data_IF_763675936108
#
_entry.id   IF_763675936108
#
_cell.length_a   1.000
_cell.length_b   1.000
_cell.length_c   1.000
_cell.angle_alpha   90.00
_cell.angle_beta   90.00
_cell.angle_gamma   90.00
#
_symmetry.space_group_name_H-M   'P 1'
#
loop_
_entity.id
_entity.type
_entity.pdbx_description
1 polymer ?
#
# COMPACT_ATOMS: atom_id res chain seq x y z
N UNK A 1 24.98 -13.58 13.24
CA UNK A 1 24.18 -13.49 14.10
C UNK A 1 22.19 -13.53 13.19
N UNK A 2 22.32 -13.85 11.75
CA UNK A 2 21.11 -14.14 11.12
C UNK A 2 21.07 -15.31 11.12
N UNK A 3 22.23 -16.63 10.94
CA UNK A 3 22.63 -17.82 11.43
C UNK A 3 21.12 -18.32 12.80
N UNK A 4 21.54 -17.63 13.66
CA UNK A 4 20.96 -17.78 14.98
C UNK A 4 19.25 -17.64 15.14
N UNK A 5 18.91 -16.22 14.28
CA UNK A 5 17.68 -16.06 14.03
C UNK A 5 16.76 -16.90 13.22
N UNK A 6 17.70 -17.01 12.06
CA UNK A 6 16.78 -18.18 10.71
C UNK A 6 16.50 -19.60 11.40
N UNK A 7 17.45 -20.15 12.31
CA UNK A 7 17.62 -21.15 12.92
C UNK A 7 16.49 -20.97 13.64
N UNK A 8 15.89 -20.48 14.69
CA UNK A 8 15.25 -20.44 15.57
C UNK A 8 13.54 -19.88 14.82
N UNK A 9 13.68 -19.28 13.53
CA UNK A 9 12.43 -19.04 13.01
C UNK A 9 12.05 -20.52 12.40
N UNK A 10 13.06 -21.08 11.58
CA UNK A 10 12.84 -22.44 10.84
C UNK A 10 11.80 -23.33 11.81
N UNK A 11 12.10 -23.74 13.12
CA UNK A 11 12.05 -23.96 14.50
C UNK A 11 10.56 -24.30 14.35
N UNK A 12 9.89 -22.86 14.06
CA UNK A 12 8.55 -22.25 14.40
C UNK A 12 7.89 -22.96 12.92
N UNK A 13 6.57 -24.40 13.13
CA UNK A 13 5.70 -24.71 12.18
C UNK A 13 5.23 -23.59 11.81
N UNK A 14 4.96 -23.43 10.49
CA UNK A 14 4.21 -22.19 9.97
C UNK A 14 4.31 -21.08 10.10
N UNK A 15 5.49 -20.52 10.10
CA UNK A 15 6.59 -19.29 10.07
C UNK A 15 6.48 -18.73 8.91
N UNK A 16 6.68 -19.78 7.56
CA UNK A 16 6.45 -18.93 6.41
C UNK A 16 5.24 -18.34 5.73
N UNK A 17 4.26 -18.49 6.65
CA UNK A 17 3.05 -17.56 6.45
C UNK A 17 2.77 -16.52 6.84
N UNK A 18 3.62 -15.77 7.62
CA UNK A 18 3.74 -14.37 8.26
C UNK A 18 3.88 -13.29 7.31
N UNK A 19 5.24 -13.73 6.52
CA UNK A 19 5.59 -13.12 5.34
C UNK A 19 4.84 -12.42 4.35
N UNK A 20 3.96 -13.85 3.87
CA UNK A 20 2.76 -14.23 3.25
C UNK A 20 1.82 -12.90 3.31
N UNK A 21 0.68 -13.79 4.35
CA UNK A 21 0.21 -12.60 4.99
C UNK A 21 0.17 -11.06 4.97
N UNK A 22 1.69 -10.36 5.59
CA UNK A 22 2.05 -9.55 5.57
C UNK A 22 2.37 -8.81 4.25
N UNK A 23 2.69 -9.31 3.64
CA UNK A 23 2.95 -8.91 1.42
C UNK A 23 1.22 -8.73 1.20
N UNK A 24 0.04 -9.55 1.71
CA UNK A 24 -0.96 -9.25 1.03
C UNK A 24 -1.56 -8.25 1.73
N UNK A 25 -1.84 -8.36 2.73
CA UNK A 25 -1.89 -7.12 3.95
C UNK A 25 -1.53 -5.85 3.29
N UNK A 26 -0.20 -5.61 2.63
CA UNK A 26 0.08 -4.89 2.68
C UNK A 26 0.17 -4.09 1.24
N UNK A 27 -0.05 -5.17 -0.03
CA UNK A 27 -0.50 -4.83 -0.99
C UNK A 27 -1.80 -4.82 -1.35
N UNK A 28 -2.63 -5.39 -0.67
CA UNK A 28 -4.07 -5.32 -1.02
C UNK A 28 -4.68 -3.84 -0.14
N UNK A 29 -3.52 -3.18 0.58
CA UNK A 29 -3.97 -2.00 1.47
C UNK A 29 -3.98 -0.81 0.08
N UNK A 30 -2.18 -0.57 -0.14
CA UNK A 30 -1.33 0.09 -1.08
C UNK A 30 -2.81 0.03 -2.53
N UNK A 31 -2.95 -1.30 -3.08
CA UNK A 31 -4.03 -1.31 -3.94
C UNK A 31 -5.35 -0.38 -4.01
N UNK A 32 -6.42 -0.50 -2.43
CA UNK A 32 -6.78 0.20 -1.88
C UNK A 32 -7.07 1.82 -1.74
N UNK A 33 -5.90 2.00 -1.56
CA UNK A 33 -5.30 3.81 -1.65
C UNK A 33 -5.45 4.02 -3.08
N UNK A 34 -4.80 3.48 -3.87
CA UNK A 34 -4.40 3.69 -5.54
C UNK A 34 -5.99 4.31 -5.58
N UNK A 35 -6.86 3.00 -5.51
CA UNK A 35 -8.16 2.88 -6.31
C UNK A 35 -9.07 4.42 -5.57
N UNK A 36 -8.97 4.50 -4.25
CA UNK A 36 -9.43 5.39 -3.44
C UNK A 36 -8.67 6.97 -4.25
N UNK A 37 -7.76 7.02 -4.52
CA UNK A 37 -6.82 7.88 -5.01
C UNK A 37 -7.20 8.28 -6.76
N UNK A 38 -7.34 7.08 -7.47
CA UNK A 38 -7.97 7.54 -8.69
C UNK A 38 -9.23 8.36 -8.69
N UNK A 39 -10.26 7.38 -7.72
CA UNK A 39 -11.80 7.78 -7.67
C UNK A 39 -11.74 9.01 -6.95
N UNK A 40 -11.02 9.82 -6.44
CA UNK A 40 -11.10 11.05 -6.28
C UNK A 40 -10.89 12.23 -6.83
N UNK A 41 -11.40 13.40 -6.57
CA UNK A 41 -12.07 14.05 -7.28
C UNK A 41 -11.09 15.06 -8.52
N UNK A 42 -11.34 14.82 -9.51
CA UNK A 42 -10.78 15.77 -10.51
C UNK A 42 -11.76 17.04 -10.76
N UNK A 43 -13.27 16.93 -10.54
CA UNK A 43 -13.98 17.69 -10.52
C UNK A 43 -13.35 19.25 -10.16
N UNK A 44 -13.16 19.68 -8.96
CA UNK A 44 -12.65 20.85 -8.02
C UNK A 44 -11.21 21.52 -9.21
N UNK A 45 -10.22 20.59 -9.97
CA UNK A 45 -9.45 21.22 -10.81
C UNK A 45 -10.07 21.58 -11.67
N UNK A 46 -11.00 20.99 -12.42
CA UNK A 46 -11.30 21.10 -13.92
C UNK A 46 -11.92 22.52 -13.52
N UNK A 47 -12.82 22.97 -12.39
CA UNK A 47 -13.83 23.91 -12.09
C UNK A 47 -12.78 25.33 -12.17
N UNK A 48 -11.28 24.87 -11.04
CA UNK A 48 -9.99 25.84 -10.72
C UNK A 48 -9.61 26.36 -12.17
N UNK A 49 -9.59 25.07 -13.07
CA UNK A 49 -8.79 25.36 -14.21
C UNK A 49 -9.66 26.52 -15.39
N UNK A 50 -10.84 26.07 -15.65
CA UNK A 50 -11.70 26.85 -15.90
C UNK A 50 -12.25 28.35 -15.64
N UNK A 51 -11.37 28.60 -14.28
CA UNK A 51 -11.46 30.10 -13.36
C UNK A 51 -10.21 31.21 -14.58
N UNK A 52 -10.86 31.84 -14.79
CA UNK A 52 -9.87 32.76 -15.99
C UNK A 52 -8.90 33.29 -14.66
N UNK A 53 -7.67 33.03 -14.83
CA UNK A 53 -6.46 33.74 -13.93
C UNK A 53 -6.66 35.13 -14.53
N UNK A 54 -7.46 35.88 -13.70
CA UNK A 54 -6.81 37.41 -13.44
C UNK A 54 -6.03 37.94 -12.42
N UNK A 55 -5.57 38.85 -13.27
CA UNK A 55 -4.36 39.32 -13.30
C UNK A 55 -4.23 39.88 -11.98
#
# INVERSE_FOLDING_TARGET
MLKFIKHNLETISGIEIYPIISLVIFFTFFVGLFIWVFSYKKDKIKELSELPIKD
#
